data_IF_579529733607
#
_entry.id   IF_579529733607
#
_cell.length_a   1.000
_cell.length_b   1.000
_cell.length_c   1.000
_cell.angle_alpha   90.00
_cell.angle_beta   90.00
_cell.angle_gamma   90.00
#
_symmetry.space_group_name_H-M   'P 1'
#
loop_
_entity.id
_entity.type
_entity.pdbx_description
1 polymer ?
#
# COMPACT_ATOMS: atom_id res chain seq x y z
N UNK A 1 -95.86 -11.75 -21.73
CA UNK A 1 -94.99 -11.42 -22.33
C UNK A 1 -94.00 -10.65 -21.72
N UNK A 2 -93.59 -11.12 -21.09
CA UNK A 2 -92.41 -10.36 -19.79
C UNK A 2 -90.78 -10.15 -20.51
N UNK A 3 -89.99 -9.18 -20.33
CA UNK A 3 -89.20 -8.50 -21.25
C UNK A 3 -88.12 -8.65 -20.34
N UNK A 4 -87.04 -9.65 -19.63
CA UNK A 4 -85.96 -9.68 -18.53
C UNK A 4 -85.17 -8.45 -19.41
N UNK A 5 -84.53 -7.73 -18.92
CA UNK A 5 -83.24 -7.08 -18.83
C UNK A 5 -82.04 -7.67 -18.16
N UNK A 6 -80.92 -8.17 -18.55
CA UNK A 6 -80.44 -8.62 -18.43
C UNK A 6 -78.65 -7.48 -17.96
N UNK A 7 -78.62 -6.74 -17.08
CA UNK A 7 -77.72 -5.59 -16.82
C UNK A 7 -76.44 -6.61 -16.43
N UNK A 8 -75.26 -5.98 -17.19
CA UNK A 8 -73.60 -7.09 -17.02
C UNK A 8 -72.77 -5.86 -16.58
N UNK A 9 -72.29 -6.17 -15.23
CA UNK A 9 -71.23 -5.42 -14.78
C UNK A 9 -69.95 -5.73 -15.19
N UNK A 10 -69.44 -4.32 -15.91
CA UNK A 10 -68.24 -4.36 -16.22
C UNK A 10 -67.15 -4.14 -14.95
N UNK A 11 -66.39 -4.70 -14.38
CA UNK A 11 -65.54 -5.04 -13.28
C UNK A 11 -64.09 -4.74 -14.31
N UNK A 12 -63.52 -3.23 -13.58
CA UNK A 12 -62.93 -2.32 -14.18
C UNK A 12 -61.37 -3.07 -13.31
N UNK A 13 -60.38 -3.72 -13.64
CA UNK A 13 -59.62 -4.35 -12.70
C UNK A 13 -58.31 -3.14 -12.86
N UNK A 14 -57.75 -2.66 -11.99
CA UNK A 14 -56.65 -1.82 -12.33
C UNK A 14 -55.12 -2.45 -12.53
N UNK A 15 -54.71 -1.85 -13.47
CA UNK A 15 -53.41 -2.05 -14.46
C UNK A 15 -52.46 -1.32 -13.70
N UNK A 16 -51.58 -2.71 -12.69
CA UNK A 16 -50.73 -2.31 -11.69
C UNK A 16 -49.64 -2.09 -12.86
N UNK A 17 -48.85 -0.63 -13.12
CA UNK A 17 -47.73 -1.14 -13.74
C UNK A 17 -46.50 -0.77 -13.12
N UNK A 18 -45.43 -1.98 -13.28
CA UNK A 18 -44.27 -1.88 -12.69
C UNK A 18 -43.63 -0.66 -12.71
N UNK A 19 -43.20 -0.47 -11.37
CA UNK A 19 -42.47 0.92 -11.14
C UNK A 19 -40.98 0.08 -11.23
N UNK A 20 -40.44 0.46 -12.36
CA UNK A 20 -38.67 0.86 -13.04
C UNK A 20 -38.06 1.18 -11.34
N UNK A 21 -37.52 -0.01 -10.93
CA UNK A 21 -36.22 0.96 -10.03
C UNK A 21 -35.36 0.97 -10.25
N UNK A 22 -35.25 3.01 -10.85
CA UNK A 22 -33.93 3.23 -11.27
C UNK A 22 -33.10 2.59 -10.45
N UNK A 23 -31.81 1.89 -10.71
CA UNK A 23 -30.39 1.08 -10.57
C UNK A 23 -29.91 2.27 -9.89
N UNK A 24 -29.67 3.06 -8.79
CA UNK A 24 -28.61 4.14 -8.59
C UNK A 24 -27.43 3.53 -9.11
N UNK A 25 -26.60 4.36 -10.27
CA UNK A 25 -25.35 3.92 -10.52
C UNK A 25 -24.60 4.09 -9.75
N UNK A 26 -23.87 3.37 -8.24
CA UNK A 26 -22.95 3.39 -7.70
C UNK A 26 -21.91 4.31 -8.08
N UNK A 27 -21.60 5.27 -7.64
CA UNK A 27 -20.59 5.94 -8.21
C UNK A 27 -19.08 5.35 -7.77
N UNK A 28 -17.64 5.71 -8.57
CA UNK A 28 -17.02 5.35 -8.68
C UNK A 28 -15.93 4.63 -7.26
N UNK A 29 -15.76 3.62 -6.79
CA UNK A 29 -15.13 3.37 -5.74
C UNK A 29 -13.89 4.47 -4.80
N UNK A 30 -13.69 4.94 -5.90
CA UNK A 30 -12.39 6.05 -5.38
C UNK A 30 -13.02 7.29 -6.48
N UNK A 31 -12.38 8.06 -5.85
CA UNK A 31 -12.79 9.89 -6.79
C UNK A 31 -11.53 10.47 -6.36
N UNK A 32 -10.98 11.02 -7.50
CA UNK A 32 -9.53 11.77 -7.58
C UNK A 32 -10.26 13.00 -6.97
N UNK A 33 -10.00 13.33 -5.86
CA UNK A 33 -10.25 14.73 -5.48
C UNK A 33 -9.16 15.87 -5.37
N UNK A 34 -7.95 15.30 -5.91
CA UNK A 34 -6.58 16.40 -5.66
C UNK A 34 -5.48 16.03 -6.57
N UNK A 35 -4.74 16.67 -7.49
CA UNK A 35 -3.00 16.31 -7.56
C UNK A 35 -2.28 17.60 -6.99
N UNK A 36 -1.16 16.91 -6.51
CA UNK A 36 -0.52 17.81 -5.58
C UNK A 36 0.61 17.72 -6.51
N UNK A 37 1.24 18.84 -6.69
CA UNK A 37 2.70 18.59 -8.21
C UNK A 37 4.16 18.73 -6.55
N UNK A 38 4.57 17.89 -7.33
CA UNK A 38 6.00 17.81 -6.48
C UNK A 38 7.20 18.14 -7.74
N UNK A 39 6.70 19.26 -8.32
CA UNK A 39 7.80 20.28 -9.24
C UNK A 39 8.75 19.52 -10.53
N UNK A 40 9.96 19.86 -10.04
CA UNK A 40 10.69 19.13 -11.41
C UNK A 40 11.42 17.69 -11.20
N UNK A 41 10.20 16.97 -10.61
CA UNK A 41 11.03 15.62 -9.86
C UNK A 41 10.78 14.62 -11.32
N UNK A 42 11.71 13.74 -11.65
CA UNK A 42 11.52 13.13 -12.94
C UNK A 42 12.15 11.78 -12.76
N UNK A 43 11.94 10.85 -13.36
CA UNK A 43 11.97 9.27 -13.08
C UNK A 43 10.98 8.52 -11.97
N UNK A 44 11.32 7.80 -11.49
CA UNK A 44 10.80 6.59 -10.59
C UNK A 44 10.86 7.37 -9.06
N UNK A 45 9.56 7.28 -8.71
CA UNK A 45 9.04 8.15 -7.21
C UNK A 45 8.89 6.17 -6.44
N UNK A 46 9.75 6.72 -5.36
CA UNK A 46 9.05 5.19 -4.39
C UNK A 46 7.98 5.24 -3.47
N UNK A 47 8.10 4.89 -2.33
CA UNK A 47 7.73 4.86 -1.04
C UNK A 47 6.98 5.96 -0.29
N UNK A 48 6.22 6.22 0.05
CA UNK A 48 5.56 7.24 0.96
C UNK A 48 5.78 6.85 2.18
N UNK A 49 5.95 7.80 3.39
CA UNK A 49 5.78 8.35 4.67
C UNK A 49 4.85 9.29 4.91
N UNK A 50 3.69 9.63 6.30
CA UNK A 50 3.10 10.25 6.85
C UNK A 50 3.74 10.94 8.08
N UNK A 51 3.38 11.81 8.20
CA UNK A 51 3.43 12.74 9.89
C UNK A 51 2.17 13.69 9.57
N UNK A 52 1.20 12.69 10.71
CA UNK A 52 -0.51 13.30 10.76
C UNK A 52 0.05 14.05 11.27
N UNK A 53 0.53 14.58 12.17
CA UNK A 53 0.81 15.93 13.51
C UNK A 53 1.13 17.14 12.60
N UNK A 54 1.89 17.04 11.82
CA UNK A 54 2.41 18.03 10.77
C UNK A 54 1.34 18.17 9.28
N UNK A 55 0.79 17.19 9.13
CA UNK A 55 0.08 17.23 7.92
C UNK A 55 0.91 17.13 7.06
N UNK A 56 2.03 16.58 6.65
CA UNK A 56 2.93 16.27 5.83
C UNK A 56 3.64 14.88 5.11
N UNK A 57 3.93 14.61 4.24
CA UNK A 57 3.95 13.56 3.35
C UNK A 57 5.58 13.42 3.32
N UNK A 58 6.34 12.45 3.33
CA UNK A 58 7.54 12.42 2.79
C UNK A 58 7.84 11.01 1.60
N UNK A 59 8.12 11.89 0.65
CA UNK A 59 8.25 11.50 -0.94
C UNK A 59 9.95 10.82 -1.02
N UNK A 60 9.50 9.28 -1.19
CA UNK A 60 11.27 8.82 -2.24
C UNK A 60 11.26 9.38 -3.57
N UNK A 61 11.53 10.06 -3.47
CA UNK A 61 12.18 10.50 -5.44
C UNK A 61 13.15 9.99 -6.15
N UNK A 62 12.95 8.65 -5.97
CA UNK A 62 14.37 7.70 -6.20
C UNK A 62 15.01 8.11 -8.07
N UNK A 63 14.54 8.93 -8.72
CA UNK A 63 14.87 9.12 -10.01
C UNK A 63 15.77 10.59 -9.66
N UNK A 64 15.47 10.73 -8.72
CA UNK A 64 16.06 12.38 -8.04
C UNK A 64 17.27 12.61 -7.31
N UNK A 65 17.21 11.26 -6.79
CA UNK A 65 18.06 11.14 -5.61
C UNK A 65 17.78 11.71 -4.20
N UNK A 66 16.67 12.45 -4.25
CA UNK A 66 15.96 13.30 -3.28
C UNK A 66 14.86 12.87 -2.56
N UNK A 67 14.64 13.91 -1.22
CA UNK A 67 13.59 13.05 -0.53
C UNK A 67 12.47 14.44 -0.53
N UNK A 68 11.68 14.35 -1.35
CA UNK A 68 10.58 15.27 -1.29
C UNK A 68 9.65 15.53 -0.12
N UNK A 69 9.04 17.04 0.79
CA UNK A 69 8.17 17.20 1.35
C UNK A 69 6.86 17.80 1.12
N UNK A 70 5.80 17.36 0.91
CA UNK A 70 4.62 17.40 0.66
C UNK A 70 3.64 18.12 2.16
N UNK A 71 2.80 19.16 1.90
CA UNK A 71 2.32 20.23 2.75
C UNK A 71 0.89 19.33 2.27
N UNK A 72 0.49 18.15 3.08
CA UNK A 72 -1.02 17.96 2.59
C UNK A 72 -1.92 19.19 2.29
N UNK A 73 -2.21 19.73 3.41
CA UNK A 73 -3.27 20.77 3.90
C UNK A 73 -2.91 21.69 2.66
N UNK A 74 -2.00 22.31 2.02
CA UNK A 74 -1.80 23.32 1.28
C UNK A 74 -1.86 22.71 -0.02
N UNK A 75 -1.75 21.03 -0.22
CA UNK A 75 -2.09 20.54 -1.39
C UNK A 75 -0.77 21.15 -2.17
N UNK A 76 0.61 21.07 -1.73
CA UNK A 76 1.77 21.78 -2.23
C UNK A 76 3.03 21.00 -1.86
N UNK A 77 4.09 20.91 -2.62
CA UNK A 77 5.53 20.49 -2.34
C UNK A 77 5.80 21.70 -0.87
N UNK A 78 6.72 21.72 -0.19
CA UNK A 78 6.97 22.28 0.86
C UNK A 78 8.73 22.23 0.56
N UNK A 79 9.80 21.28 0.51
CA UNK A 79 10.73 21.10 0.24
C UNK A 79 11.12 19.78 -0.10
N UNK A 80 12.44 19.92 -1.01
CA UNK A 80 13.15 19.04 -1.27
C UNK A 80 14.67 18.61 -0.64
N UNK A 81 15.03 18.16 -0.43
CA UNK A 81 16.23 17.11 0.39
C UNK A 81 17.11 16.57 -0.59
N UNK A 82 18.06 17.29 -1.49
CA UNK A 82 18.76 16.16 -3.09
C UNK A 82 19.80 15.60 -1.64
N UNK A 83 20.56 14.65 -2.57
CA UNK A 83 21.72 14.39 -2.43
C UNK A 83 21.51 12.68 -1.48
N UNK A 84 20.47 12.03 -1.65
CA UNK A 84 20.28 10.49 -1.38
C UNK A 84 21.15 10.03 -2.53
N UNK A 85 20.85 8.96 -2.26
CA UNK A 85 21.28 7.84 -3.37
C UNK A 85 20.31 6.65 -3.49
N UNK A 86 19.39 6.79 -4.56
CA UNK A 86 18.39 5.91 -5.29
C UNK A 86 17.24 5.39 -3.76
N UNK A 87 16.73 6.76 -3.26
CA UNK A 87 15.81 6.27 -2.22
C UNK A 87 14.63 5.45 -2.41
N UNK A 88 14.29 4.30 -1.64
CA UNK A 88 13.23 3.80 -1.98
C UNK A 88 12.12 3.74 -0.59
N UNK A 89 12.63 2.78 0.46
CA UNK A 89 11.88 2.95 1.44
C UNK A 89 12.59 4.27 2.39
N UNK A 90 10.86 4.64 2.96
CA UNK A 90 10.96 5.51 3.92
C UNK A 90 9.96 5.06 5.36
N UNK A 91 10.13 5.18 6.46
CA UNK A 91 9.57 5.45 7.43
C UNK A 91 9.59 6.61 8.74
N UNK A 92 8.39 6.84 9.47
CA UNK A 92 8.52 8.19 10.03
C UNK A 92 8.40 7.67 11.37
N UNK A 93 8.99 7.75 12.53
CA UNK A 93 8.67 7.23 13.59
C UNK A 93 8.73 9.07 14.34
N UNK A 94 7.60 8.79 15.01
CA UNK A 94 7.13 9.66 15.54
C UNK A 94 7.28 10.15 17.15
N UNK A 95 7.85 8.90 18.16
CA UNK A 95 7.88 9.03 19.02
C UNK A 95 9.87 9.54 19.52
N UNK A 96 10.21 9.69 18.28
CA UNK A 96 11.23 10.14 18.10
C UNK A 96 11.68 11.47 17.69
N UNK A 97 10.52 11.65 16.26
CA UNK A 97 10.64 12.82 15.52
C UNK A 97 11.57 12.49 14.30
N UNK A 98 11.75 11.02 13.90
CA UNK A 98 12.50 11.08 12.63
C UNK A 98 12.04 10.26 11.76
N UNK A 99 12.81 10.45 10.64
CA UNK A 99 12.40 10.04 9.05
C UNK A 99 13.50 9.08 8.88
N UNK A 100 12.98 7.64 8.84
CA UNK A 100 14.08 6.83 8.14
C UNK A 100 14.17 6.81 6.28
N UNK A 101 15.31 7.01 5.97
CA UNK A 101 15.09 6.75 4.21
C UNK A 101 16.29 5.78 4.15
N UNK A 102 15.71 4.56 3.10
CA UNK A 102 16.25 3.38 3.24
C UNK A 102 16.74 3.86 1.61
N UNK A 103 18.42 3.56 1.27
CA UNK A 103 18.98 4.01 -0.01
C UNK A 103 19.45 3.40 -1.09
N UNK A 104 18.61 2.62 -1.76
CA UNK A 104 19.17 1.44 -2.63
C UNK A 104 20.43 1.32 -3.31
N UNK A 105 20.95 2.45 -3.67
CA UNK A 105 22.26 2.69 -4.28
C UNK A 105 23.32 2.43 -3.61
N UNK A 106 23.48 2.88 -2.55
CA UNK A 106 24.44 3.25 -1.50
C UNK A 106 24.41 2.36 -0.55
N UNK A 107 23.17 1.38 -0.16
CA UNK A 107 22.70 0.84 1.05
C UNK A 107 22.77 0.76 2.47
N UNK A 108 22.56 2.66 2.33
CA UNK A 108 22.31 3.37 3.89
C UNK A 108 21.06 3.53 4.11
N UNK A 109 20.87 3.77 5.16
CA UNK A 109 20.04 4.57 5.72
C UNK A 109 20.33 5.43 6.12
N UNK A 110 19.46 6.72 5.81
CA UNK A 110 19.68 8.01 6.26
C UNK A 110 18.53 8.55 7.34
N UNK A 111 18.92 9.02 8.56
CA UNK A 111 18.24 8.96 9.92
C UNK A 111 17.94 10.95 9.89
N UNK A 112 16.96 11.53 9.85
CA UNK A 112 16.47 12.84 9.41
C UNK A 112 15.48 13.23 10.42
N UNK A 113 16.04 14.29 10.71
CA UNK A 113 14.39 14.87 12.30
C UNK A 113 13.29 15.48 11.19
N UNK A 114 12.43 15.42 11.64
CA UNK A 114 11.10 14.88 10.83
C UNK A 114 10.63 16.91 10.26
N UNK A 115 11.13 17.89 11.39
CA UNK A 115 11.01 18.66 11.09
C UNK A 115 11.66 19.71 10.35
N UNK A 116 12.63 19.61 9.77
CA UNK A 116 13.98 20.63 8.99
C UNK A 116 14.60 19.11 8.43
N UNK A 117 14.77 18.39 8.17
CA UNK A 117 15.49 17.29 7.66
C UNK A 117 17.15 17.56 7.53
N UNK A 118 17.21 18.01 8.72
CA UNK A 118 18.45 17.43 9.20
C UNK A 118 19.19 16.33 9.59
N UNK A 119 20.26 16.07 9.20
CA UNK A 119 21.14 14.99 9.21
C UNK A 119 21.30 14.77 10.73
N UNK A 120 20.04 13.51 11.71
CA UNK A 120 20.33 12.71 12.97
C UNK A 120 21.98 11.63 13.25
N UNK A 121 21.53 10.75 11.73
CA UNK A 121 22.50 9.83 11.73
C UNK A 121 22.87 9.55 10.37
N UNK A 122 23.62 8.64 10.13
CA UNK A 122 23.19 7.47 8.71
C UNK A 122 24.27 6.11 9.30
N UNK A 123 23.59 5.03 8.44
CA UNK A 123 23.82 3.70 8.76
C UNK A 123 24.11 2.88 7.84
N UNK A 124 25.51 2.15 7.64
CA UNK A 124 25.59 1.93 6.80
C UNK A 124 25.07 0.39 6.87
N UNK A 125 24.23 -0.60 5.56
CA UNK A 125 24.07 -1.77 5.79
C UNK A 125 25.15 -2.78 4.55
N UNK A 126 25.73 -1.63 3.71
CA UNK A 126 26.34 -2.19 2.66
C UNK A 126 25.95 -2.48 1.40
N UNK A 127 24.37 -2.61 1.16
CA UNK A 127 23.82 -3.55 -0.15
C UNK A 127 22.03 -2.71 -0.04
N UNK A 128 21.29 -2.32 -1.11
CA UNK A 128 20.48 -2.24 -1.27
C UNK A 128 19.23 -2.38 -0.47
N UNK A 129 19.57 -1.41 0.31
CA UNK A 129 18.44 -0.77 1.47
C UNK A 129 17.16 -0.17 0.96
N UNK A 130 15.95 -1.01 0.95
CA UNK A 130 14.75 -0.77 0.74
C UNK A 130 13.82 -0.83 2.02
N UNK A 131 13.08 -1.22 1.95
CA UNK A 131 11.56 -1.15 2.77
C UNK A 131 11.88 -1.02 4.39
N UNK A 132 11.16 0.15 4.78
CA UNK A 132 11.48 0.16 6.08
C UNK A 132 9.46 0.37 6.71
N UNK A 133 9.98 -0.69 8.06
CA UNK A 133 8.75 -0.26 8.62
C UNK A 133 8.85 -0.04 10.45
N UNK A 134 7.82 1.08 10.71
CA UNK A 134 7.99 0.69 12.36
C UNK A 134 7.18 -0.51 12.69
N UNK A 135 8.57 -1.26 13.92
CA UNK A 135 7.74 -1.89 14.83
C UNK A 135 7.46 -0.99 16.56
N UNK A 136 5.78 -0.21 16.81
CA UNK A 136 5.81 0.60 17.45
C UNK A 136 5.46 -0.44 18.92
N UNK A 137 5.44 -1.33 18.69
CA UNK A 137 4.72 -2.49 20.21
C UNK A 137 6.39 -2.91 20.86
N UNK A 138 7.79 -2.89 19.79
CA UNK A 138 8.61 -3.14 20.22
C UNK A 138 9.72 -2.08 20.32
N UNK A 139 9.02 -0.75 20.02
CA UNK A 139 10.31 0.17 20.04
C UNK A 139 11.18 0.10 18.88
N UNK A 140 11.24 -0.12 17.43
CA UNK A 140 12.34 -0.56 16.96
C UNK A 140 11.85 0.02 15.82
N UNK A 141 12.89 0.02 14.72
CA UNK A 141 12.47 0.49 13.08
C UNK A 141 13.31 -1.08 12.25
N UNK A 142 12.69 -1.56 11.40
CA UNK A 142 12.94 -2.11 10.64
C UNK A 142 13.86 -2.11 9.49
N UNK A 143 14.55 -2.70 8.82
CA UNK A 143 14.82 -2.25 7.49
C UNK A 143 15.38 -3.62 6.76
N UNK A 144 14.44 -4.20 5.12
CA UNK A 144 14.80 -4.94 4.49
C UNK A 144 16.52 -4.03 3.73
N UNK A 145 17.16 -4.83 3.85
CA UNK A 145 18.09 -4.59 3.06
C UNK A 145 19.14 -5.99 2.73
N UNK A 146 20.33 -5.41 1.20
CA UNK A 146 21.03 -6.58 0.94
C UNK A 146 20.72 -7.95 0.48
N UNK A 147 21.49 -8.98 0.25
CA UNK A 147 21.26 -10.28 0.19
C UNK A 147 20.19 -10.90 0.88
N UNK A 148 19.86 -10.30 1.94
CA UNK A 148 19.11 -10.94 2.88
C UNK A 148 19.07 -10.82 3.87
N UNK A 149 18.47 -10.32 4.51
CA UNK A 149 18.37 -9.68 6.13
C UNK A 149 17.20 -8.56 6.28
N UNK A 150 16.39 -8.23 7.69
CA UNK A 150 16.39 -7.16 8.37
C UNK A 150 16.92 -6.36 9.04
N UNK A 151 17.48 -5.45 8.98
CA UNK A 151 18.34 -4.31 9.93
C UNK A 151 17.12 -3.84 11.18
N UNK A 152 18.11 -3.92 12.42
CA UNK A 152 16.90 -3.86 13.58
C UNK A 152 17.43 -2.19 13.83
N UNK A 153 16.76 -1.78 14.03
CA UNK A 153 17.16 -0.48 14.18
C UNK A 153 16.68 0.46 15.86
N UNK A 154 17.28 0.93 16.66
CA UNK A 154 17.17 1.20 18.11
C UNK A 154 16.68 3.00 17.53
N UNK A 155 15.08 2.82 17.69
CA UNK A 155 15.32 4.67 17.19
C UNK A 155 15.69 5.59 18.37
N UNK A 156 15.70 5.26 19.52
CA UNK A 156 16.60 6.44 20.67
C UNK A 156 17.76 6.73 20.40
N UNK A 157 19.05 6.00 20.13
CA UNK A 157 19.87 5.61 19.91
C UNK A 157 20.65 6.11 18.38
N UNK A 158 19.14 5.79 17.01
CA UNK A 158 19.68 5.63 16.03
C UNK A 158 20.89 4.78 15.26
N UNK A 159 20.92 3.36 16.18
CA UNK A 159 21.82 2.37 15.63
C UNK A 159 21.29 1.48 15.44
N UNK A 160 21.94 0.86 14.61
CA UNK A 160 21.35 -0.70 14.09
C UNK A 160 21.86 -1.71 15.41
N UNK A 161 21.12 -2.48 16.13
CA UNK A 161 21.34 -3.08 17.08
C UNK A 161 21.44 -4.74 16.52
N UNK A 162 21.02 -5.30 15.77
CA UNK A 162 20.78 -6.85 15.49
C UNK A 162 20.75 -6.34 13.87
N UNK A 163 20.97 -8.28 13.24
CA UNK A 163 20.09 -8.44 11.73
C UNK A 163 18.76 -9.61 11.99
N UNK A 164 17.89 -9.83 11.25
CA UNK A 164 17.40 -10.68 11.20
C UNK A 164 17.85 -11.68 9.59
N UNK A 165 18.51 -12.55 9.94
CA UNK A 165 18.41 -13.14 8.68
C UNK A 165 17.59 -13.81 7.28
N UNK A 166 17.59 -13.86 6.18
CA UNK A 166 16.71 -14.30 5.22
C UNK A 166 17.22 -14.94 4.13
N UNK A 167 16.77 -15.89 3.50
CA UNK A 167 17.38 -16.13 2.29
C UNK A 167 18.03 -15.49 1.00
N UNK A 168 16.44 -14.59 0.91
CA UNK A 168 17.07 -13.64 -0.39
C UNK A 168 16.79 -12.49 -0.21
N UNK A 169 17.03 -11.04 -0.91
CA UNK A 169 16.80 -9.97 -0.78
C UNK A 169 14.82 -9.61 0.22
N UNK A 170 15.16 -9.41 0.51
CA UNK A 170 13.53 -8.99 1.16
C UNK A 170 12.68 -7.53 0.61
N UNK A 171 11.76 -8.14 -0.38
CA UNK A 171 10.57 -6.87 -0.80
C UNK A 171 9.96 -6.30 0.54
N UNK A 172 8.38 -5.80 0.04
CA UNK A 172 7.69 -5.58 1.23
C UNK A 172 7.22 -6.53 2.31
N UNK A 173 7.38 -5.91 3.35
CA UNK A 173 6.80 -7.15 4.38
C UNK A 173 6.05 -6.16 5.56
N UNK A 174 5.29 -6.84 6.12
CA UNK A 174 4.26 -6.55 6.87
C UNK A 174 4.39 -7.23 8.76
N UNK A 175 4.32 -6.52 9.78
CA UNK A 175 4.00 -6.43 11.48
C UNK A 175 2.78 -6.88 11.90
N UNK A 176 2.95 -8.22 12.41
CA UNK A 176 1.73 -8.31 13.04
C UNK A 176 2.07 -8.09 14.78
N UNK A 177 1.27 -6.67 15.01
CA UNK A 177 1.68 -6.56 16.61
C UNK A 177 1.50 -7.27 17.84
N UNK A 178 0.27 -7.92 17.30
CA UNK A 178 -0.39 -8.69 18.26
C UNK A 178 0.22 -10.19 18.29
N UNK A 179 0.80 -10.48 17.45
CA UNK A 179 1.50 -11.89 17.55
C UNK A 179 2.67 -11.74 17.47
N UNK A 180 3.27 -11.14 17.43
CA UNK A 180 4.74 -10.65 17.28
C UNK A 180 5.49 -11.38 16.24
N UNK A 181 4.84 -11.92 14.59
CA UNK A 181 6.04 -11.98 14.21
C UNK A 181 5.81 -10.90 12.84
N UNK A 182 6.54 -11.00 11.65
CA UNK A 182 6.48 -10.05 10.45
C UNK A 182 6.32 -11.08 9.27
N UNK A 183 6.08 -10.68 8.64
CA UNK A 183 5.78 -11.68 7.01
C UNK A 183 6.69 -10.89 6.00
N UNK A 184 7.35 -11.36 5.39
CA UNK A 184 8.82 -10.95 4.40
C UNK A 184 8.51 -11.52 3.34
N UNK A 185 7.77 -10.63 2.03
CA UNK A 185 8.35 -11.15 0.70
C UNK A 185 9.89 -11.67 0.45
N UNK A 186 10.11 -12.45 0.06
CA UNK A 186 11.60 -12.97 -0.38
C UNK A 186 11.25 -13.72 -2.10
N UNK A 187 11.09 -12.92 -2.92
CA UNK A 187 10.70 -13.67 -4.25
C UNK A 187 11.49 -14.30 -4.99
N UNK A 188 12.70 -13.67 -4.51
CA UNK A 188 14.22 -15.11 -5.16
C UNK A 188 14.39 -16.51 -4.21
N UNK A 189 14.13 -16.49 -3.13
CA UNK A 189 13.51 -17.57 -2.37
C UNK A 189 12.36 -18.38 -3.11
N UNK A 190 11.31 -17.67 -3.66
CA UNK A 190 9.99 -18.20 -4.08
C UNK A 190 9.17 -18.56 -2.69
N UNK A 191 9.26 -17.68 -1.76
CA UNK A 191 8.72 -17.54 -0.58
C UNK A 191 8.13 -16.56 0.10
N UNK A 192 6.90 -16.41 0.98
CA UNK A 192 6.74 -15.93 2.72
C UNK A 192 7.50 -16.43 3.12
N UNK A 193 8.87 -15.62 4.22
CA UNK A 193 9.12 -15.94 5.36
C UNK A 193 8.57 -15.39 6.61
N UNK A 194 8.33 -16.38 7.33
CA UNK A 194 7.45 -16.11 8.75
C UNK A 194 8.54 -15.78 9.52
N UNK A 195 8.81 -14.38 10.48
CA UNK A 195 9.48 -14.27 11.38
C UNK A 195 8.78 -14.25 12.80
N UNK A 196 9.66 -14.69 14.23
CA UNK A 196 9.59 -13.96 15.15
C UNK A 196 10.11 -13.05 15.67
N UNK A 197 9.95 -12.12 15.97
CA UNK A 197 10.32 -10.77 16.10
C UNK A 197 10.86 -10.33 17.50
N UNK A 198 10.50 -11.45 18.77
CA UNK A 198 10.94 -11.64 19.70
C UNK A 198 12.16 -12.32 20.04
N UNK A 199 12.69 -13.45 18.98
CA UNK A 199 13.84 -13.99 19.01
C UNK A 199 14.73 -13.43 17.56
N UNK A 200 13.94 -12.78 17.18
CA UNK A 200 15.04 -12.28 16.24
C UNK A 200 15.22 -13.54 14.91
N UNK A 201 14.48 -14.06 14.61
CA UNK A 201 14.82 -15.44 13.78
C UNK A 201 13.59 -15.31 12.45
N UNK A 202 13.81 -16.22 11.76
CA UNK A 202 13.25 -16.69 10.60
C UNK A 202 12.43 -18.41 11.48
N UNK A 203 10.91 -18.72 11.41
CA UNK A 203 10.23 -19.82 11.92
C UNK A 203 9.65 -20.33 11.20
N UNK A 204 9.34 -20.21 9.60
CA UNK A 204 8.50 -21.07 8.98
C UNK A 204 8.70 -19.75 7.66
N UNK A 205 7.69 -20.19 6.55
CA UNK A 205 7.76 -20.02 4.59
C UNK A 205 6.62 -20.24 5.02
N UNK A 206 6.13 -19.58 3.83
CA UNK A 206 4.57 -19.67 3.26
C UNK A 206 5.20 -20.01 1.68
N UNK A 207 4.92 -20.95 0.91
CA UNK A 207 5.36 -21.19 -0.44
C UNK A 207 4.91 -20.30 -1.25
N UNK A 208 5.07 -19.58 -2.41
CA UNK A 208 3.88 -19.05 -3.55
C UNK A 208 3.69 -19.47 -4.62
N UNK A 209 3.99 -20.90 -4.42
CA UNK A 209 3.24 -22.00 -5.27
C UNK A 209 3.21 -21.85 -6.70
N UNK A 210 4.49 -21.44 -7.03
CA UNK A 210 4.20 -21.13 -8.91
C UNK A 210 4.17 -19.81 -9.08
N UNK A 211 4.13 -18.98 -8.13
CA UNK A 211 3.14 -16.93 -8.53
C UNK A 211 4.93 -16.70 -7.92
N UNK A 212 5.53 -15.82 -9.05
CA UNK A 212 6.40 -15.06 -8.96
C UNK A 212 6.34 -13.88 -8.76
N UNK A 213 7.79 -13.25 -8.46
CA UNK A 213 7.75 -11.56 -8.43
C UNK A 213 6.34 -10.75 -7.01
N UNK A 214 7.00 -11.71 -5.88
CA UNK A 214 5.80 -11.17 -4.58
C UNK A 214 6.48 -10.08 -4.33
N UNK A 215 6.36 -8.65 -5.03
CA UNK A 215 6.34 -7.44 -4.00
C UNK A 215 5.86 -6.89 -3.42
N UNK A 216 4.22 -6.34 -3.60
CA UNK A 216 3.93 -5.65 -2.42
C UNK A 216 2.77 -7.06 -1.52
N UNK A 217 2.57 -6.37 -0.39
CA UNK A 217 2.42 -6.81 0.57
C UNK A 217 1.20 -6.00 1.78
N UNK A 218 -0.08 -6.56 1.73
CA UNK A 218 -0.98 -6.17 3.58
C UNK A 218 -1.12 -6.80 4.08
N UNK A 219 -1.34 -6.45 5.07
CA UNK A 219 -1.71 -7.42 6.53
C UNK A 219 -3.06 -6.89 7.10
N UNK A 220 -4.43 -7.93 7.33
CA UNK A 220 -5.40 -7.44 7.83
C UNK A 220 -4.77 -8.64 9.24
N UNK A 221 -5.08 -7.51 10.40
CA UNK A 221 -4.39 -8.59 11.69
C UNK A 221 -5.88 -8.95 12.34
N UNK A 222 -6.60 -8.18 11.89
CA UNK A 222 -8.09 -9.14 13.02
C UNK A 222 -8.57 -9.78 11.86
N UNK A 223 -8.42 -9.65 10.61
CA UNK A 223 -9.34 -11.15 9.93
C UNK A 223 -8.60 -11.73 9.78
N UNK A 224 -6.94 -11.88 10.61
CA UNK A 224 -5.71 -12.74 10.09
C UNK A 224 -5.43 -12.97 8.43
N UNK A 225 -5.78 -12.47 7.73
CA UNK A 225 -5.01 -12.33 6.15
C UNK A 225 -4.12 -11.06 5.64
N UNK A 226 -3.17 -12.23 5.40
CA UNK A 226 -1.80 -11.42 4.68
C UNK A 226 -2.39 -11.79 2.70
N UNK A 227 -2.56 -10.49 2.51
CA UNK A 227 -2.62 -9.95 1.25
C UNK A 227 -1.23 -9.70 0.07
N UNK A 228 -0.85 -10.92 -0.36
CA UNK A 228 0.22 -10.57 -1.44
C UNK A 228 0.26 -10.41 -2.84
N UNK A 229 0.63 -9.34 -3.34
CA UNK A 229 0.34 -9.28 -4.94
C UNK A 229 1.56 -9.87 -5.02
N UNK A 230 1.18 -10.91 -7.13
CA UNK A 230 2.46 -11.17 -7.40
C UNK A 230 2.08 -10.53 -9.17
N UNK A 231 3.18 -10.33 -9.78
CA UNK A 231 3.52 -9.99 -10.72
C UNK A 231 2.94 -10.90 -12.20
N UNK A 232 4.00 -12.20 -11.68
CA UNK A 232 3.96 -13.10 -12.69
C UNK A 232 3.24 -14.74 -12.23
N UNK A 233 2.38 -14.72 -12.83
CA UNK A 233 1.26 -14.20 -13.28
C UNK A 233 0.03 -12.92 -12.30
N UNK A 234 -0.19 -11.76 -12.88
CA UNK A 234 -0.74 -10.57 -11.98
C UNK A 234 -1.34 -11.42 -11.28
N UNK A 235 -1.83 -11.30 -10.35
CA UNK A 235 -2.77 -12.41 -8.91
C UNK A 235 -2.66 -11.19 -7.78
N UNK A 236 -3.45 -11.43 -6.98
CA UNK A 236 -3.69 -10.89 -5.58
C UNK A 236 -4.61 -12.61 -4.56
N UNK A 237 -3.31 -13.07 -3.49
CA UNK A 237 -3.43 -14.01 -3.56
C UNK A 237 -3.85 -13.24 -1.73
N UNK A 238 -4.92 -14.23 -1.60
CA UNK A 238 -4.95 -14.25 0.19
C UNK A 238 -4.86 -15.22 0.53
N UNK A 239 -3.67 -14.90 1.90
CA UNK A 239 -3.43 -16.72 2.58
C UNK A 239 -4.24 -16.02 4.41
N UNK A 240 -4.25 -17.11 4.87
CA UNK A 240 -4.37 -17.40 6.12
C UNK A 240 -2.87 -16.97 7.40
N UNK A 241 -3.02 -15.64 7.74
CA UNK A 241 -1.51 -15.54 8.26
C UNK A 241 -1.06 -16.30 9.59
N UNK A 242 -1.78 -17.27 9.75
CA UNK A 242 -1.41 -18.38 10.57
C UNK A 242 -0.78 -19.22 9.93
N UNK A 243 -1.54 -20.10 9.02
CA UNK A 243 -1.21 -21.58 8.58
C UNK A 243 -0.23 -21.17 6.99
N UNK A 244 -0.53 -19.85 6.49
CA UNK A 244 -0.55 -19.73 4.58
C UNK A 244 -1.17 -20.54 3.90
N UNK A 245 -2.35 -21.14 4.65
CA UNK A 245 -3.72 -21.71 3.59
C UNK A 245 -4.30 -20.54 2.51
N UNK A 246 -4.28 -20.85 1.57
CA UNK A 246 -5.25 -20.22 0.61
C UNK A 246 -6.40 -19.72 0.51
N UNK A 247 -6.89 -18.57 0.84
CA UNK A 247 -8.15 -18.31 1.11
C UNK A 247 -8.98 -17.84 -0.35
N UNK A 248 -8.26 -16.79 -0.58
CA UNK A 248 -8.54 -16.73 -2.40
C UNK A 248 -7.51 -16.05 -3.23
N UNK A 249 -7.37 -16.34 -4.69
CA UNK A 249 -6.50 -16.22 -5.93
C UNK A 249 -7.20 -15.93 -6.64
N UNK A 250 -7.16 -14.32 -7.01
CA UNK A 250 -8.10 -13.59 -8.10
C UNK A 250 -6.99 -12.86 -9.03
N UNK A 251 -7.57 -12.49 -9.93
CA UNK A 251 -6.47 -11.37 -10.98
C UNK A 251 -6.53 -10.41 -10.74
N UNK A 252 -5.58 -9.40 -10.96
CA UNK A 252 -5.11 -8.21 -10.87
C UNK A 252 -4.18 -7.31 -12.25
N UNK A 253 -4.52 -6.51 -11.69
CA UNK A 253 -3.55 -5.34 -12.83
C UNK A 253 -1.83 -5.88 -12.56
N UNK A 254 -1.22 -5.84 -13.88
CA UNK A 254 0.13 -5.94 -13.92
C UNK A 254 0.71 -4.93 -13.02
N UNK A 255 2.25 -5.45 -13.26
CA UNK A 255 3.12 -4.13 -12.30
C UNK A 255 2.84 -4.09 -11.34
N UNK A 256 2.43 -4.47 -10.12
CA UNK A 256 1.69 -4.17 -8.39
C UNK A 256 3.01 -3.92 -7.97
N UNK A 257 2.58 -2.66 -7.02
CA UNK A 257 3.99 -2.53 -6.67
C UNK A 257 3.00 -1.53 -4.79
N UNK A 258 2.05 -1.72 -4.60
CA UNK A 258 1.23 -1.33 -3.50
C UNK A 258 -0.10 -2.10 -3.28
N UNK A 259 -0.54 -2.65 -1.94
CA UNK A 259 -1.82 -3.29 -1.80
C UNK A 259 -2.27 -3.03 -0.52
N UNK A 260 -2.77 -2.06 -0.67
CA UNK A 260 -3.82 -2.10 1.09
C UNK A 260 -5.15 -2.32 1.08
N UNK A 261 -5.54 -2.51 2.54
CA UNK A 261 -6.70 -2.72 3.25
C UNK A 261 -7.60 -2.11 3.72
N UNK A 262 -8.84 -1.26 3.26
CA UNK A 262 -9.72 -0.78 3.77
C UNK A 262 -10.65 -1.43 4.67
N UNK A 263 -10.50 -1.53 6.30
CA UNK A 263 -11.61 -2.49 6.96
C UNK A 263 -12.29 -1.62 7.02
N UNK A 264 -12.49 -0.38 7.06
CA UNK A 264 -14.34 1.00 7.16
C UNK A 264 -15.14 0.04 5.90
N UNK A 265 -14.59 -0.52 4.66
CA UNK A 265 -15.72 -0.49 3.64
C UNK A 265 -14.96 -1.87 3.02
N UNK A 266 -14.53 -2.64 3.70
CA UNK A 266 -14.51 -4.01 2.87
C UNK A 266 -13.33 -4.11 1.66
N UNK A 267 -12.55 -3.25 1.13
CA UNK A 267 -11.93 -3.19 0.18
C UNK A 267 -10.46 -3.15 0.21
N UNK A 268 -9.90 -3.53 -0.87
CA UNK A 268 -8.57 -3.60 -1.11
C UNK A 268 -8.11 -2.72 -2.55
N UNK A 269 -7.36 -2.02 -1.84
CA UNK A 269 -6.17 -1.35 -3.14
C UNK A 269 -5.25 -1.77 -3.95
N UNK A 270 -5.11 -2.06 -4.90
CA UNK A 270 -4.00 -2.68 -5.65
C UNK A 270 -3.60 -1.37 -6.80
N UNK A 271 -2.21 -0.81 -6.48
CA UNK A 271 -1.51 -0.06 -7.10
C UNK A 271 -0.97 -0.64 -8.30
N UNK A 272 -1.00 -0.29 -9.27
CA UNK A 272 0.17 -1.06 -10.93
C UNK A 272 0.44 -0.29 -11.62
N UNK A 273 1.78 -0.43 -12.33
CA UNK A 273 2.06 0.22 -12.90
C UNK A 273 1.50 0.47 -14.71
N UNK A 274 0.65 -0.82 -14.51
CA UNK A 274 -0.29 -0.95 -16.13
C UNK A 274 -0.92 0.45 -16.07
N UNK A 275 -0.95 1.61 -14.78
CA UNK A 275 -1.67 2.97 -14.94
C UNK A 275 -3.00 2.59 -14.28
N UNK A 276 -3.12 2.14 -13.61
CA UNK A 276 -4.71 1.61 -12.62
C UNK A 276 -4.29 1.59 -11.23
N UNK A 277 -5.87 1.32 -10.51
CA UNK A 277 -5.65 1.34 -9.20
C UNK A 277 -7.00 0.09 -8.99
N UNK A 278 -6.73 -1.00 -9.45
CA UNK A 278 -7.80 -2.05 -9.13
C UNK A 278 -8.42 -1.95 -7.53
N UNK A 279 -9.63 -1.73 -7.50
CA UNK A 279 -10.61 -2.28 -6.54
C UNK A 279 -11.09 -3.22 -6.26
N UNK A 280 -10.79 -3.99 -5.06
CA UNK A 280 -11.93 -5.52 -4.57
C UNK A 280 -12.52 -5.30 -3.82
N UNK A 281 -13.00 -5.60 -3.27
CA UNK A 281 -14.43 -5.37 -2.36
C UNK A 281 -14.69 -6.91 -1.46
N UNK A 282 -14.16 -7.28 -0.52
CA UNK A 282 -14.20 -8.47 0.59
C UNK A 282 -15.77 -8.84 0.82
N UNK A 283 -16.24 -10.23 0.72
CA UNK A 283 -17.31 -10.28 1.25
C UNK A 283 -17.41 -11.40 1.35
N UNK A 284 -17.24 -12.02 2.73
CA UNK A 284 -17.72 -13.16 3.84
C UNK A 284 -16.20 -14.28 2.89
N UNK A 285 -14.92 -13.58 3.00
CA UNK A 285 -13.52 -14.34 2.56
C UNK A 285 -14.04 -14.54 0.38
N UNK A 286 -14.81 -14.09 0.06
CA UNK A 286 -14.78 -13.75 -1.53
C UNK A 286 -13.85 -12.45 -1.62
N UNK A 287 -13.11 -12.19 -2.61
CA UNK A 287 -12.65 -10.74 -3.41
C UNK A 287 -12.82 -10.70 -4.65
N UNK A 288 -14.08 -9.43 -4.82
CA UNK A 288 -14.15 -9.58 -6.31
C UNK A 288 -14.16 -8.27 -6.59
N UNK A 289 -13.15 -7.47 -7.73
CA UNK A 289 -13.17 -6.51 -8.60
C UNK A 289 -14.31 -5.91 -8.55
N UNK A 290 -14.48 -4.92 -7.93
CA UNK A 290 -15.35 -3.88 -8.35
C UNK A 290 -15.01 -3.10 -9.19
N UNK A 291 -14.12 -2.48 -9.46
CA UNK A 291 -13.79 -1.32 -10.26
C UNK A 291 -12.42 -1.53 -10.95
N UNK A 292 -11.81 -0.46 -11.83
CA UNK A 292 -10.52 0.00 -11.95
C UNK A 292 -10.32 1.29 -12.08
N UNK A 293 -10.10 1.92 -11.24
CA UNK A 293 -9.71 3.18 -11.89
C UNK A 293 -8.70 3.60 -12.29
N UNK A 294 -8.62 4.42 -13.57
CA UNK A 294 -7.59 4.91 -14.00
C UNK A 294 -6.06 5.84 -13.40
N UNK A 295 -5.14 5.32 -13.78
CA UNK A 295 -3.86 6.26 -13.17
C UNK A 295 -2.89 7.27 -14.55
N UNK A 296 -1.64 6.98 -14.36
CA UNK A 296 -0.65 6.96 -15.23
C UNK A 296 0.43 5.68 -15.04
N UNK A 297 0.56 5.60 -16.57
CA UNK A 297 1.34 4.20 -16.74
C UNK A 297 2.53 4.28 -16.15
N UNK A 298 2.88 3.41 -14.86
CA UNK A 298 4.06 3.29 -13.61
C UNK A 298 3.86 4.12 -12.54
N UNK A 299 2.58 4.41 -12.27
CA UNK A 299 1.94 5.04 -11.29
C UNK A 299 1.09 3.84 -10.26
N UNK A 300 2.66 3.04 -9.64
CA UNK A 300 2.41 1.91 -9.04
C UNK A 300 2.84 2.13 -7.42
N UNK A 301 3.63 3.29 -6.91
CA UNK A 301 3.79 3.56 -5.49
C UNK A 301 2.55 4.33 -4.90
N UNK A 302 2.49 4.06 -3.88
CA UNK A 302 0.94 4.85 -3.35
C UNK A 302 0.89 4.52 -1.86
N UNK A 303 0.21 4.86 -1.02
CA UNK A 303 -0.32 4.62 0.49
C UNK A 303 -1.42 5.26 1.00
N UNK A 304 -1.86 4.18 1.05
CA UNK A 304 -3.58 4.21 1.95
C UNK A 304 -3.41 5.01 3.36
N UNK A 305 -3.64 5.93 3.75
CA UNK A 305 -3.45 6.63 5.21
C UNK A 305 -5.85 6.75 6.10
N UNK A 306 -5.61 5.34 6.50
CA UNK A 306 -7.08 5.41 7.23
C UNK A 306 -7.58 6.27 7.79
N UNK A 307 -6.38 7.06 8.66
CA UNK A 307 -6.38 8.67 9.65
C UNK A 307 -7.13 10.02 8.63
N UNK A 308 -6.87 9.63 7.73
CA UNK A 308 -7.14 10.54 6.66
C UNK A 308 -8.53 10.15 5.90
N UNK A 309 -8.61 9.03 5.72
CA UNK A 309 -9.57 8.37 4.66
C UNK A 309 -9.33 8.61 3.20
N UNK A 310 -7.92 8.67 2.98
CA UNK A 310 -7.41 8.93 1.93
C UNK A 310 -6.54 7.78 0.93
N UNK A 311 -6.13 7.32 -0.23
CA UNK A 311 -5.08 6.62 -1.21
C UNK A 311 -4.25 7.89 -1.62
N UNK A 312 -3.30 7.71 -1.44
CA UNK A 312 -2.14 8.86 -2.23
C UNK A 312 -1.70 8.25 -3.20
N UNK A 313 -1.64 8.50 -4.69
CA UNK A 313 -0.77 7.50 -5.31
C UNK A 313 0.15 8.50 -5.89
N UNK A 314 1.34 8.12 -5.93
CA UNK A 314 2.40 8.70 -6.46
C UNK A 314 2.36 8.79 -8.35
N UNK A 315 2.68 9.75 -8.83
CA UNK A 315 2.48 9.63 -10.20
C UNK A 315 4.51 10.72 -10.67
N UNK A 316 4.73 9.60 -11.39
CA UNK A 316 5.85 9.96 -12.14
C UNK A 316 5.73 10.97 -13.37
N UNK A 317 6.58 11.79 -13.55
CA UNK A 317 6.34 12.89 -15.12
C UNK A 317 6.67 11.43 -15.69
N UNK A 318 5.25 12.22 -16.94
CA UNK A 318 5.62 11.88 -18.32
C UNK A 318 4.85 12.57 -19.25
N UNK A 319 4.99 12.63 -20.49
CA UNK A 319 4.42 13.75 -21.56
C UNK A 319 2.76 13.86 -21.14
N UNK A 320 2.55 14.93 -20.93
CA UNK A 320 1.00 16.07 -21.10
C UNK A 320 0.56 15.81 -19.06
N UNK A 321 1.55 15.10 -18.25
CA UNK A 321 1.18 15.01 -17.00
C UNK A 321 2.84 14.97 -16.03
N UNK A 322 2.67 16.25 -15.03
CA UNK A 322 3.61 16.71 -14.07
C UNK A 322 3.47 15.16 -13.11
N UNK A 323 4.80 15.09 -12.29
CA UNK A 323 5.13 14.85 -11.37
C UNK A 323 4.28 15.12 -10.40
N UNK A 324 3.54 13.93 -9.64
CA UNK A 324 2.54 14.56 -8.60
C UNK A 324 1.99 13.54 -7.53
N UNK A 325 1.57 13.72 -6.31
CA UNK A 325 0.73 12.96 -5.44
C UNK A 325 -0.39 13.24 -6.27
N UNK A 326 -1.53 11.87 -6.36
CA UNK A 326 -2.60 12.04 -6.77
C UNK A 326 -3.39 11.83 -5.22
N UNK A 327 -4.82 12.23 -5.15
CA UNK A 327 -5.06 11.79 -4.26
C UNK A 327 -6.48 11.49 -3.83
N UNK A 328 -7.07 10.42 -3.83
CA UNK A 328 -7.91 9.68 -4.08
C UNK A 328 -8.93 9.33 -2.93
N UNK A 329 -10.57 9.83 -2.37
CA UNK A 329 -11.23 9.78 -1.44
C UNK A 329 -12.06 8.74 -1.67
N UNK A 330 -11.82 7.72 -1.20
CA UNK A 330 -12.86 6.60 -0.97
C UNK A 330 -14.71 6.67 -0.63
N UNK A 331 -15.13 6.06 -1.83
CA UNK A 331 -16.27 6.44 -2.05
C UNK A 331 -17.40 6.03 -0.14
N UNK A 332 -18.17 6.02 0.16
CA UNK A 332 -19.30 5.00 1.22
C UNK A 332 -19.08 3.23 0.50
#
# INVERSE_FOLDING_TARGET
MSTSAVCALLVAAPLVLPTAAVAETAGAPLELEAKIPLGAVSGRIDHLAVDLKRQQFFVAELGNDSLGVVNLAAHRTRSTLPGLKEPQGIGYEPSTDVVYVANAGDGSVRLLWAEDLTSKRRIELGADADNVRIDNARNRVLVGYGKGALAVIDPKSGAKVADIPLKAHPESFQIDESTGRAFVNVPDAGEITVVDLAKGEAIGTFPTKGHRANFPMALDSEAQRLLVVFRSPPRLLVLSSQDGAVIADVDTCGDADDVFVDPKRHRVYVSCGAGVVDVFEERAGSYQRIDRIPTVSSARTSLFVPDLDRLFVAVRASPGEPAGIWVFRPAP
#
